data_IF_455015295354
#
_entry.id   IF_455015295354
#
_cell.length_a   1.000
_cell.length_b   1.000
_cell.length_c   1.000
_cell.angle_alpha   90.00
_cell.angle_beta   90.00
_cell.angle_gamma   90.00
#
_symmetry.space_group_name_H-M   'P 1'
#
loop_
_entity.id
_entity.type
_entity.pdbx_description
1 polymer ?
#
# COMPACT_ATOMS: atom_id res chain seq x y z
N UNK A 1 6.09 -6.64 2.93
CA UNK A 1 7.12 -6.84 3.81
C UNK A 1 8.40 -6.98 2.76
N UNK A 2 9.57 -6.39 3.46
CA UNK A 2 10.47 -6.72 2.50
C UNK A 2 11.62 -7.55 3.31
N UNK A 3 11.74 -8.97 3.08
CA UNK A 3 12.34 -10.23 2.69
C UNK A 3 13.32 -9.57 2.72
N UNK A 4 14.63 -9.51 4.17
CA UNK A 4 16.00 -9.37 4.36
C UNK A 4 16.56 -10.49 3.92
N UNK A 5 16.59 -10.11 2.43
CA UNK A 5 17.74 -11.82 1.71
C UNK A 5 18.89 -10.84 1.53
N UNK A 6 19.77 -11.52 2.27
CA UNK A 6 21.72 -10.64 2.47
C UNK A 6 22.26 -11.72 0.95
N UNK A 7 22.25 -10.91 0.25
CA UNK A 7 23.24 -11.29 -1.22
C UNK A 7 24.64 -10.73 -1.43
N UNK A 8 25.55 -11.05 -2.29
CA UNK A 8 26.85 -10.77 -2.13
C UNK A 8 26.70 -9.69 -3.41
N UNK A 9 25.84 -9.69 -4.58
CA UNK A 9 25.61 -8.84 -5.43
C UNK A 9 24.64 -8.29 -5.82
N UNK A 10 24.60 -6.49 -5.88
CA UNK A 10 23.22 -6.34 -6.12
C UNK A 10 23.08 -5.19 -8.07
N UNK A 11 22.86 -6.01 -8.86
CA UNK A 11 22.81 -5.21 -9.79
C UNK A 11 21.41 -4.36 -10.12
N UNK A 12 21.83 -3.42 -10.23
CA UNK A 12 20.96 -2.29 -10.94
C UNK A 12 20.57 -1.93 -12.20
N UNK A 13 19.47 -2.63 -12.97
CA UNK A 13 19.32 -2.58 -14.43
C UNK A 13 19.08 -1.18 -15.04
N UNK A 14 18.51 -0.29 -13.84
CA UNK A 14 18.20 1.33 -14.33
C UNK A 14 18.75 1.87 -13.07
N UNK A 15 18.87 3.80 -12.74
CA UNK A 15 18.68 4.39 -12.02
C UNK A 15 17.41 5.00 -11.87
N UNK A 16 16.27 4.57 -12.36
CA UNK A 16 15.45 5.25 -12.15
C UNK A 16 13.96 4.03 -12.07
N UNK A 17 12.74 4.96 -11.58
CA UNK A 17 11.96 4.00 -10.98
C UNK A 17 10.70 4.73 -11.76
N UNK A 18 9.78 4.50 -11.52
CA UNK A 18 8.46 5.12 -11.82
C UNK A 18 7.74 4.91 -10.29
N UNK A 19 6.76 6.31 -9.90
CA UNK A 19 5.97 7.11 -8.68
C UNK A 19 4.89 7.13 -8.40
N UNK A 20 4.81 6.22 -9.56
CA UNK A 20 3.00 6.51 -9.47
C UNK A 20 2.35 7.28 -10.38
N UNK A 21 2.69 8.36 -10.95
CA UNK A 21 2.59 9.17 -11.96
C UNK A 21 3.73 9.45 -13.12
N UNK A 22 4.98 8.95 -12.84
CA UNK A 22 6.41 9.54 -13.88
C UNK A 22 6.91 8.64 -13.02
N UNK A 23 8.12 8.37 -14.54
CA UNK A 23 9.54 7.86 -14.11
C UNK A 23 10.20 9.10 -13.74
N UNK A 24 11.25 8.68 -13.02
CA UNK A 24 12.02 9.66 -11.88
C UNK A 24 13.40 8.85 -11.35
N UNK A 25 14.33 9.63 -11.18
CA UNK A 25 15.89 8.95 -10.79
C UNK A 25 15.90 8.74 -9.61
N UNK A 26 16.28 7.64 -9.18
CA UNK A 26 16.38 7.12 -7.30
C UNK A 26 16.86 8.46 -6.60
N UNK A 27 15.77 8.23 -5.79
CA UNK A 27 16.86 9.12 -4.84
C UNK A 27 17.64 8.33 -3.87
N UNK A 28 19.09 9.31 -2.93
CA UNK A 28 20.23 8.93 -2.49
C UNK A 28 19.24 7.74 -1.43
N UNK A 29 18.20 7.83 -0.82
CA UNK A 29 17.99 6.81 0.13
C UNK A 29 17.36 5.56 -0.66
N UNK A 30 16.77 5.76 -1.32
CA UNK A 30 15.97 4.24 -2.15
C UNK A 30 17.65 3.50 -3.02
N UNK A 31 18.31 3.95 -3.19
CA UNK A 31 19.80 4.10 -4.06
C UNK A 31 20.01 3.23 -2.80
N UNK A 32 20.68 3.80 -1.47
CA UNK A 32 21.58 2.87 -0.44
C UNK A 32 20.66 1.74 0.24
N UNK A 33 19.51 1.74 0.31
CA UNK A 33 17.94 0.86 0.57
C UNK A 33 18.04 -0.75 -0.52
N UNK A 34 18.59 -0.49 -1.56
CA UNK A 34 18.90 -1.41 -2.28
C UNK A 34 20.33 -1.53 -2.02
N UNK A 35 20.89 -1.00 -2.64
CA UNK A 35 22.66 -1.39 -2.69
C UNK A 35 22.88 -2.18 -1.39
N UNK A 36 22.26 -1.24 -0.14
CA UNK A 36 22.82 -2.18 1.46
C UNK A 36 22.52 -3.46 1.83
N UNK A 37 21.91 -4.19 1.10
CA UNK A 37 21.72 -5.23 0.28
C UNK A 37 22.90 -6.03 0.46
N UNK A 38 23.46 -5.34 -0.68
CA UNK A 38 24.86 -6.30 -0.74
C UNK A 38 25.93 -6.63 -0.21
N UNK A 39 26.78 -7.56 0.47
CA UNK A 39 27.48 -8.36 1.63
C UNK A 39 26.41 -9.18 2.19
N UNK A 40 26.78 -10.27 2.45
CA UNK A 40 26.22 -11.35 3.48
C UNK A 40 26.70 -10.60 4.85
N UNK A 41 26.18 -10.33 6.25
CA UNK A 41 26.87 -10.43 7.22
C UNK A 41 27.02 -11.69 7.75
N UNK A 42 28.30 -11.77 8.27
CA UNK A 42 29.27 -13.32 8.37
C UNK A 42 29.70 -13.78 7.57
N UNK A 43 29.45 -13.80 6.38
CA UNK A 43 29.70 -14.72 5.15
C UNK A 43 30.76 -13.59 4.51
N UNK A 44 30.85 -12.52 3.94
CA UNK A 44 31.14 -11.41 3.13
C UNK A 44 31.79 -10.29 3.95
N UNK A 45 33.20 -10.21 3.33
CA UNK A 45 33.98 -8.77 3.86
C UNK A 45 33.60 -7.63 3.12
N UNK A 46 32.98 -8.03 1.63
CA UNK A 46 32.54 -6.86 0.99
C UNK A 46 31.34 -7.15 0.10
N UNK A 47 30.53 -6.27 -0.09
CA UNK A 47 29.44 -6.35 -1.43
C UNK A 47 29.75 -5.70 -2.34
N UNK A 48 29.45 -6.43 -3.79
CA UNK A 48 29.40 -5.77 -4.88
C UNK A 48 27.86 -5.21 -5.43
N UNK A 49 28.31 -3.80 -5.93
CA UNK A 49 26.78 -3.34 -6.74
C UNK A 49 27.31 -2.94 -7.78
N UNK A 50 26.71 -3.41 -9.12
CA UNK A 50 26.79 -3.68 -10.27
C UNK A 50 25.56 -2.65 -11.05
N UNK A 51 25.50 -1.56 -11.54
CA UNK A 51 24.79 -0.36 -12.64
C UNK A 51 25.25 -1.16 -13.92
N UNK A 52 24.05 -1.15 -14.73
CA UNK A 52 24.00 -1.18 -16.00
C UNK A 52 23.98 0.01 -17.24
N UNK A 53 25.10 0.63 -17.60
CA UNK A 53 24.60 1.92 -18.14
C UNK A 53 23.72 1.71 -19.66
N UNK A 54 23.17 2.75 -19.40
CA UNK A 54 22.03 3.31 -20.74
C UNK A 54 22.94 3.04 -22.33
N UNK A 55 21.95 2.22 -23.16
CA UNK A 55 22.34 1.91 -24.52
C UNK A 55 22.90 3.22 -24.62
N UNK A 56 22.85 4.60 -25.18
CA UNK A 56 23.45 5.86 -25.21
C UNK A 56 24.70 6.19 -25.06
N UNK A 57 24.83 6.06 -23.34
CA UNK A 57 25.68 6.19 -23.08
C UNK A 57 26.84 5.13 -23.41
N UNK A 58 26.12 3.78 -23.60
CA UNK A 58 27.41 2.70 -24.03
C UNK A 58 28.35 3.22 -25.24
N UNK A 59 26.99 3.76 -26.20
CA UNK A 59 27.65 3.77 -27.87
C UNK A 59 28.02 5.11 -27.68
N UNK A 60 27.96 6.47 -26.68
CA UNK A 60 28.68 7.28 -26.73
C UNK A 60 30.39 6.80 -26.03
N UNK A 61 30.49 5.91 -25.28
CA UNK A 61 31.94 5.48 -24.74
C UNK A 61 32.61 4.90 -25.87
N UNK A 62 31.36 4.07 -26.71
CA UNK A 62 32.32 3.32 -27.94
C UNK A 62 32.83 4.44 -28.64
N UNK A 63 32.14 5.26 -29.17
CA UNK A 63 32.36 6.09 -29.70
C UNK A 63 34.06 7.05 -29.66
N UNK A 64 33.96 7.20 -28.29
CA UNK A 64 34.76 8.27 -27.84
C UNK A 64 36.07 7.22 -27.62
N UNK A 65 36.04 6.01 -27.62
CA UNK A 65 37.07 5.10 -27.50
C UNK A 65 37.84 4.79 -29.08
N UNK A 66 37.01 4.63 -29.82
CA UNK A 66 37.58 5.06 -31.34
C UNK A 66 38.47 6.02 -31.45
N UNK A 67 37.82 7.12 -31.09
CA UNK A 67 38.06 9.09 -31.28
C UNK A 67 39.85 8.63 -30.68
N UNK A 68 40.54 7.54 -29.69
CA UNK A 68 41.34 8.15 -29.20
C UNK A 68 41.62 8.80 -28.47
N UNK A 69 43.17 8.84 -28.50
CA UNK A 69 43.33 10.10 -27.25
C UNK A 69 43.72 11.68 -27.96
N UNK A 70 42.94 11.55 -29.63
CA UNK A 70 43.03 12.76 -30.54
C UNK A 70 41.94 13.71 -29.68
N UNK A 71 42.48 14.84 -29.19
CA UNK A 71 41.29 16.24 -28.67
C UNK A 71 40.44 16.64 -29.64
N UNK A 72 41.43 16.77 -31.29
CA UNK A 72 40.65 17.07 -32.47
C UNK A 72 39.49 15.91 -32.72
N UNK A 73 39.31 14.84 -32.54
CA UNK A 73 38.81 13.74 -32.97
C UNK A 73 37.59 13.57 -32.37
N UNK A 74 38.37 13.46 -30.94
CA UNK A 74 37.09 13.80 -29.73
C UNK A 74 35.78 14.71 -29.67
N UNK A 75 36.72 16.20 -29.95
CA UNK A 75 35.28 17.13 -29.72
C UNK A 75 34.57 16.74 -31.53
N UNK A 76 34.89 16.12 -32.51
CA UNK A 76 34.03 15.95 -33.60
C UNK A 76 32.86 14.60 -33.11
N UNK A 77 33.92 13.86 -31.88
CA UNK A 77 32.05 12.86 -31.70
C UNK A 77 31.06 13.30 -31.50
N UNK A 78 29.91 13.06 -33.03
CA UNK A 78 28.51 13.48 -32.26
C UNK A 78 27.46 12.42 -31.17
N UNK A 79 27.70 12.61 -29.87
CA UNK A 79 26.72 12.46 -29.14
C UNK A 79 25.27 11.27 -29.35
N UNK A 80 25.07 10.57 -29.22
CA UNK A 80 23.80 10.25 -29.26
C UNK A 80 22.88 10.41 -28.16
N UNK A 81 21.64 11.22 -28.23
CA UNK A 81 20.84 11.77 -27.37
C UNK A 81 20.02 10.52 -27.23
N UNK A 82 19.47 10.41 -25.68
CA UNK A 82 18.63 9.50 -24.73
C UNK A 82 17.50 9.74 -25.82
N UNK A 83 16.44 8.75 -25.65
CA UNK A 83 15.49 8.76 -26.12
C UNK A 83 14.26 9.46 -25.56
N UNK A 84 13.77 10.39 -26.49
CA UNK A 84 12.49 10.63 -25.80
C UNK A 84 11.50 10.34 -24.66
N UNK A 85 11.19 11.15 -24.04
CA UNK A 85 10.81 10.71 -22.67
C UNK A 85 11.71 9.62 -21.56
N UNK A 86 12.57 9.70 -21.89
CA UNK A 86 13.95 8.24 -21.18
C UNK A 86 14.31 9.52 -20.19
N UNK A 87 14.37 9.36 -18.39
CA UNK A 87 15.12 9.90 -18.09
C UNK A 87 16.20 9.05 -17.42
N UNK A 88 16.97 10.66 -18.42
CA UNK A 88 18.69 9.99 -18.42
C UNK A 88 19.69 10.09 -17.25
N UNK A 89 20.57 9.04 -17.17
CA UNK A 89 21.30 9.31 -16.01
C UNK A 89 22.76 8.50 -16.64
N UNK A 90 23.71 8.56 -16.04
CA UNK A 90 25.16 8.39 -16.32
C UNK A 90 25.96 8.27 -15.01
N UNK A 91 27.33 7.95 -15.68
CA UNK A 91 28.20 7.49 -14.51
C UNK A 91 28.34 8.62 -13.28
N UNK A 92 28.03 10.05 -13.46
CA UNK A 92 27.99 10.78 -12.83
C UNK A 92 26.98 10.55 -11.50
N UNK A 93 25.60 10.59 -12.36
CA UNK A 93 24.76 10.21 -11.84
C UNK A 93 25.24 9.22 -10.96
N UNK A 94 25.46 8.23 -10.76
CA UNK A 94 25.90 6.90 -10.50
C UNK A 94 26.65 6.84 -8.93
N UNK A 95 27.81 7.66 -9.45
CA UNK A 95 28.93 8.50 -8.14
C UNK A 95 28.05 9.17 -7.40
N UNK A 96 27.40 9.95 -7.85
CA UNK A 96 26.71 11.01 -6.77
C UNK A 96 25.67 10.27 -5.94
N UNK A 97 24.88 9.35 -6.24
CA UNK A 97 23.82 8.91 -5.59
C UNK A 97 24.84 7.71 -4.39
N UNK A 98 26.51 7.29 -4.75
CA UNK A 98 27.00 6.47 -3.74
C UNK A 98 27.36 7.92 -2.79
N UNK A 99 27.98 8.96 -3.22
CA UNK A 99 28.90 9.66 -1.90
C UNK A 99 27.47 10.57 -1.40
N UNK A 100 26.33 10.90 -1.83
CA UNK A 100 25.06 11.50 -1.01
C UNK A 100 24.44 10.50 0.14
N UNK A 101 24.42 11.40 1.03
CA UNK A 101 24.00 10.59 1.96
C UNK A 101 22.36 10.58 2.03
N UNK A 102 21.74 9.64 2.42
CA UNK A 102 20.36 9.49 2.51
C UNK A 102 19.57 10.71 3.24
N UNK A 103 18.63 10.85 2.02
CA UNK A 103 17.52 11.83 2.26
C UNK A 103 17.34 11.62 3.73
N UNK A 104 16.81 12.47 5.11
CA UNK A 104 16.16 12.10 6.59
C UNK A 104 14.47 11.80 6.16
N UNK A 105 13.76 10.85 6.52
CA UNK A 105 12.87 10.55 6.42
C UNK A 105 12.13 12.06 7.47
N UNK A 106 10.83 12.71 6.28
CA UNK A 106 9.90 13.72 7.04
C UNK A 106 8.93 12.21 7.60
N UNK A 107 8.38 12.95 9.08
CA UNK A 107 7.73 11.96 9.37
C UNK A 107 6.23 12.46 9.05
N UNK A 108 5.17 12.00 8.67
CA UNK A 108 3.87 12.00 8.35
C UNK A 108 2.79 12.13 9.23
N UNK A 109 3.15 11.81 10.77
CA UNK A 109 2.12 11.42 11.40
C UNK A 109 1.09 12.20 11.16
N UNK A 110 -0.39 11.73 11.66
CA UNK A 110 -1.73 12.24 11.41
C UNK A 110 -2.58 11.90 12.83
N UNK A 111 -3.21 12.36 13.75
CA UNK A 111 -4.21 12.15 14.74
C UNK A 111 -5.54 12.08 14.15
N UNK A 112 -5.92 11.01 14.25
CA UNK A 112 -7.47 10.48 13.87
C UNK A 112 -8.35 9.97 14.78
N UNK A 113 -9.54 9.93 14.93
CA UNK A 113 -10.32 9.46 15.75
C UNK A 113 -10.40 8.07 16.16
N UNK A 114 -9.75 7.39 14.70
CA UNK A 114 -8.93 5.81 15.38
C UNK A 114 -8.17 5.60 16.22
N UNK A 115 -7.08 6.42 15.75
CA UNK A 115 -6.16 6.38 16.71
C UNK A 115 -6.21 7.36 18.29
N UNK A 116 -6.59 8.12 18.20
CA UNK A 116 -7.49 7.97 19.59
C UNK A 116 -8.16 6.84 20.32
N UNK A 117 -9.00 6.57 19.52
CA UNK A 117 -9.91 5.81 20.04
C UNK A 117 -8.90 4.06 20.69
N UNK A 118 -8.00 4.27 19.97
CA UNK A 118 -6.93 2.51 20.02
C UNK A 118 -6.22 2.95 21.07
N UNK A 119 -5.99 4.62 21.38
CA UNK A 119 -5.05 4.33 22.62
C UNK A 119 -6.27 4.80 24.04
N UNK A 120 -7.44 5.31 23.95
CA UNK A 120 -8.08 4.80 24.82
C UNK A 120 -8.74 3.42 25.28
N UNK A 121 -8.95 2.61 24.32
CA UNK A 121 -9.01 1.29 24.66
C UNK A 121 -7.57 0.63 25.54
N UNK A 122 -7.01 1.11 25.38
CA UNK A 122 -5.77 0.68 26.05
C UNK A 122 -6.03 0.89 27.77
N UNK A 123 -6.82 1.53 28.09
CA UNK A 123 -6.64 2.21 29.47
C UNK A 123 -6.16 3.67 29.84
N UNK A 124 -6.58 4.09 31.38
CA UNK A 124 -5.69 5.09 31.77
C UNK A 124 -5.89 6.54 31.26
N UNK A 125 -4.59 7.31 31.49
CA UNK A 125 -4.62 8.78 30.59
C UNK A 125 -4.21 8.62 29.56
N UNK A 126 -5.28 8.62 28.34
CA UNK A 126 -5.43 8.30 27.34
C UNK A 126 -4.95 9.47 26.67
N UNK A 127 -5.02 10.92 27.19
CA UNK A 127 -4.88 12.37 27.05
C UNK A 127 -3.46 12.54 26.77
N UNK A 128 -3.30 12.47 27.75
CA UNK A 128 -1.38 12.71 28.22
C UNK A 128 -0.80 11.21 27.32
N UNK A 129 -1.19 10.29 27.09
CA UNK A 129 -0.86 9.57 26.14
C UNK A 129 -0.04 9.52 24.57
N UNK A 130 -1.61 10.15 24.29
CA UNK A 130 -1.41 10.70 22.65
C UNK A 130 -0.27 12.10 22.64
N UNK A 131 -0.49 12.40 23.69
CA UNK A 131 0.48 14.66 23.60
C UNK A 131 1.77 13.66 23.84
N UNK A 132 2.26 12.44 24.81
CA UNK A 132 3.48 11.94 24.49
C UNK A 132 3.94 11.22 23.71
N UNK A 133 2.78 10.33 23.45
CA UNK A 133 3.47 10.33 21.42
C UNK A 133 3.67 11.11 20.37
N UNK A 134 2.94 12.35 20.32
CA UNK A 134 3.49 13.83 19.42
C UNK A 134 4.61 13.82 20.10
N UNK A 135 4.86 14.43 21.42
CA UNK A 135 6.16 15.06 21.89
C UNK A 135 7.51 14.15 21.52
N UNK A 136 7.39 12.89 21.45
CA UNK A 136 8.74 11.61 21.36
C UNK A 136 8.48 11.67 19.62
N UNK A 137 8.01 11.95 18.61
CA UNK A 137 7.26 11.97 17.55
C UNK A 137 8.89 12.71 16.74
N UNK A 138 9.01 12.46 15.98
CA UNK A 138 10.33 13.45 14.95
C UNK A 138 9.81 14.16 14.05
N UNK A 139 8.63 15.34 14.60
CA UNK A 139 8.04 16.12 14.13
C UNK A 139 8.69 17.40 14.08
N UNK A 140 8.81 18.67 13.77
CA UNK A 140 8.96 19.85 13.79
C UNK A 140 7.91 20.23 14.93
N UNK A 141 8.60 21.22 15.72
CA UNK A 141 7.81 22.37 16.48
C UNK A 141 6.31 22.52 16.27
N UNK A 142 6.46 23.10 15.35
CA UNK A 142 5.32 23.72 14.65
C UNK A 142 4.72 22.66 13.95
N UNK A 143 5.02 21.31 13.38
CA UNK A 143 3.98 20.34 13.19
C UNK A 143 3.35 19.65 14.58
N UNK A 144 4.19 19.52 15.68
CA UNK A 144 3.55 18.88 17.27
C UNK A 144 2.91 20.14 17.83
N UNK A 145 2.87 20.81 17.22
CA UNK A 145 1.55 21.71 18.04
C UNK A 145 0.22 21.88 17.54
N UNK A 146 0.39 21.62 15.66
CA UNK A 146 -0.34 21.38 15.03
C UNK A 146 -1.68 20.03 15.33
N UNK A 147 -0.53 19.11 15.72
CA UNK A 147 -0.99 17.67 15.77
C UNK A 147 -1.84 17.51 17.52
N UNK A 148 -0.84 18.19 18.57
CA UNK A 148 -1.54 18.73 19.68
C UNK A 148 -3.00 19.26 19.50
N UNK A 149 -3.08 20.32 19.03
CA UNK A 149 -4.25 20.98 18.49
C UNK A 149 -5.78 19.90 18.24
N UNK A 150 -5.14 19.33 17.20
CA UNK A 150 -6.20 18.33 16.88
C UNK A 150 -6.48 17.23 17.44
N UNK A 151 -5.32 16.87 18.65
CA UNK A 151 -5.65 15.66 19.34
C UNK A 151 -6.89 16.30 20.36
N UNK A 152 -6.61 17.52 20.71
CA UNK A 152 -7.41 18.25 21.96
C UNK A 152 -9.15 18.33 21.38
N UNK A 153 -9.45 18.41 19.80
CA UNK A 153 -10.54 18.77 19.07
C UNK A 153 -10.63 17.22 19.09
N UNK A 154 -10.50 16.25 18.84
CA UNK A 154 -10.88 15.05 18.64
C UNK A 154 -11.51 14.78 19.97
N UNK A 155 -10.47 14.54 21.40
CA UNK A 155 -10.96 14.55 22.62
C UNK A 155 -12.55 14.94 22.67
N UNK A 156 -12.40 16.39 22.34
CA UNK A 156 -13.57 17.00 22.63
C UNK A 156 -14.91 16.79 22.46
N UNK A 157 -14.93 15.77 21.03
CA UNK A 157 -15.61 15.51 19.94
C UNK A 157 -16.45 14.33 20.23
N UNK A 158 -14.90 13.34 20.69
CA UNK A 158 -15.68 11.89 21.49
C UNK A 158 -16.01 12.50 23.08
N UNK A 159 -15.98 13.20 23.58
CA UNK A 159 -16.51 13.15 24.54
C UNK A 159 -17.91 13.84 25.02
N UNK A 160 -17.69 14.94 24.02
CA UNK A 160 -19.30 15.52 23.68
C UNK A 160 -20.21 14.27 23.14
N UNK A 161 -19.62 13.35 22.38
CA UNK A 161 -20.49 12.59 21.69
C UNK A 161 -20.62 11.39 22.31
N UNK A 162 -20.30 11.35 23.79
CA UNK A 162 -20.57 10.82 24.80
C UNK A 162 -20.12 9.02 24.30
N UNK A 163 -18.74 8.89 23.45
CA UNK A 163 -18.24 7.23 23.16
C UNK A 163 -17.15 7.22 23.98
N UNK A 164 -16.74 8.78 24.31
CA UNK A 164 -15.85 8.29 25.42
C UNK A 164 -16.06 9.19 26.93
N UNK A 165 -15.44 8.08 27.80
CA UNK A 165 -16.21 8.66 29.32
C UNK A 165 -14.94 9.28 29.71
N UNK A 166 -14.76 10.41 30.52
CA UNK A 166 -13.49 10.46 31.39
C UNK A 166 -14.01 10.38 33.23
N UNK A 167 -12.87 9.70 33.74
CA UNK A 167 -13.07 9.00 35.00
C UNK A 167 -11.54 9.38 35.55
N UNK A 168 -11.54 8.85 37.06
CA UNK A 168 -10.45 8.85 37.53
C UNK A 168 -9.95 7.15 38.14
N UNK A 169 -8.74 7.02 37.85
CA UNK A 169 -8.38 5.26 38.20
C UNK A 169 -8.57 5.27 39.30
N UNK A 170 -8.25 4.22 40.15
CA UNK A 170 -7.96 3.83 41.76
C UNK A 170 -6.91 4.61 42.38
N UNK A 171 -5.88 5.29 41.70
CA UNK A 171 -5.12 5.90 42.44
C UNK A 171 -5.38 7.82 42.10
N UNK A 172 -6.53 7.86 42.19
CA UNK A 172 -7.04 9.26 41.84
C UNK A 172 -5.94 9.81 40.18
N UNK A 173 -6.09 9.54 39.01
CA UNK A 173 -5.59 10.05 38.16
C UNK A 173 -6.40 10.07 36.68
N UNK A 174 -6.37 11.20 36.18
CA UNK A 174 -7.74 11.13 35.17
C UNK A 174 -7.42 9.75 33.96
N UNK A 175 -8.20 9.03 34.09
CA UNK A 175 -9.01 7.66 33.41
C UNK A 175 -9.82 8.27 32.05
N UNK A 176 -9.64 7.61 30.79
CA UNK A 176 -10.77 7.66 29.79
C UNK A 176 -11.31 6.41 29.84
N UNK A 177 -12.17 6.21 29.09
CA UNK A 177 -12.95 4.49 28.92
C UNK A 177 -13.52 5.19 27.58
N UNK A 178 -14.08 3.70 27.00
CA UNK A 178 -15.00 4.05 26.06
C UNK A 178 -16.03 3.26 26.43
N UNK A 179 -17.43 3.80 26.29
CA UNK A 179 -19.16 3.87 26.13
C UNK A 179 -19.43 2.67 25.20
N UNK A 180 -18.70 2.51 23.82
CA UNK A 180 -19.13 1.11 22.77
C UNK A 180 -17.78 0.19 23.37
N UNK A 181 -18.18 -0.90 22.42
CA UNK A 181 -17.42 -2.36 22.44
C UNK A 181 -16.75 -1.93 20.44
N UNK A 182 -15.55 -1.49 20.58
CA UNK A 182 -15.15 -1.82 19.67
C UNK A 182 -14.11 -2.77 19.22
N UNK A 183 -14.25 -3.86 18.10
CA UNK A 183 -13.33 -4.74 17.04
C UNK A 183 -11.83 -4.28 17.71
N UNK A 184 -11.10 -5.83 17.49
CA UNK A 184 -9.73 -5.80 18.48
C UNK A 184 -8.62 -5.00 17.59
N UNK A 185 -9.45 -5.30 16.39
CA UNK A 185 -8.39 -4.17 14.98
C UNK A 185 -9.05 -3.08 14.78
N UNK A 186 -10.40 -2.47 15.07
CA UNK A 186 -10.51 -1.30 14.91
C UNK A 186 -9.67 -0.29 14.46
N UNK A 187 -8.11 -0.23 14.99
CA UNK A 187 -7.61 0.90 15.13
C UNK A 187 -6.76 1.32 14.07
N UNK A 188 -6.25 0.12 13.47
CA UNK A 188 -5.10 0.39 13.04
C UNK A 188 -5.38 0.76 11.27
N UNK A 189 -6.59 -0.01 10.74
CA UNK A 189 -6.69 -0.31 8.72
C UNK A 189 -8.26 0.35 8.68
N UNK A 190 -9.31 0.16 9.78
CA UNK A 190 -10.94 0.15 9.30
C UNK A 190 -11.40 1.32 10.24
N UNK A 191 -11.29 2.84 10.02
CA UNK A 191 -12.25 3.12 10.95
C UNK A 191 -13.48 3.86 10.81
N UNK A 192 -13.87 2.77 9.57
CA UNK A 192 -15.12 2.66 9.34
C UNK A 192 -16.07 0.98 9.81
N UNK A 193 -15.03 0.30 9.98
CA UNK A 193 -16.06 -1.01 10.81
C UNK A 193 -16.74 -0.84 11.75
N UNK A 194 -17.39 0.43 12.44
CA UNK A 194 -18.32 0.00 13.33
C UNK A 194 -19.77 0.75 12.21
N UNK A 195 -19.28 1.30 11.40
CA UNK A 195 -20.19 1.89 10.35
C UNK A 195 -20.96 0.38 9.81
N UNK A 196 -19.81 0.09 9.32
CA UNK A 196 -20.26 -1.60 8.65
C UNK A 196 -20.66 -2.86 9.50
N UNK A 197 -20.89 -2.59 10.68
CA UNK A 197 -21.52 -3.74 12.07
C UNK A 197 -22.93 -2.86 12.04
N UNK A 198 -22.83 -1.74 11.79
CA UNK A 198 -23.94 -0.99 12.14
C UNK A 198 -25.00 -1.38 10.94
N UNK A 199 -24.31 -1.26 9.32
CA UNK A 199 -24.63 -1.37 8.18
C UNK A 199 -25.36 -2.52 7.96
N UNK A 200 -25.26 -3.98 8.14
CA UNK A 200 -25.32 -5.02 8.16
C UNK A 200 -26.62 -5.18 8.68
N UNK A 201 -27.40 -4.49 9.37
CA UNK A 201 -28.57 -4.86 9.87
C UNK A 201 -30.20 -4.22 9.08
N UNK A 202 -28.67 -3.25 7.86
CA UNK A 202 -30.06 -2.99 6.96
C UNK A 202 -30.25 -3.79 5.32
N UNK A 203 -29.33 -4.75 5.64
CA UNK A 203 -29.11 -6.12 4.75
C UNK A 203 -30.12 -7.26 5.02
N UNK A 204 -30.99 -7.60 3.73
CA UNK A 204 -31.74 -8.93 4.08
C UNK A 204 -31.04 -10.47 3.79
N UNK A 205 -31.18 -10.55 5.18
CA UNK A 205 -30.23 -12.29 5.11
C UNK A 205 -31.04 -13.16 3.98
N UNK A 206 -32.24 -12.88 3.37
CA UNK A 206 -33.13 -14.33 2.82
C UNK A 206 -32.80 -13.85 1.56
N UNK A 207 -32.22 -12.45 1.02
CA UNK A 207 -32.32 -12.09 0.02
C UNK A 207 -30.93 -13.09 -0.91
N UNK A 208 -31.15 -13.74 -2.30
CA UNK A 208 -29.99 -14.21 -2.81
C UNK A 208 -28.70 -13.82 -3.48
N UNK A 209 -28.71 -12.02 -3.36
CA UNK A 209 -28.18 -11.14 -3.45
C UNK A 209 -27.52 -11.22 -1.54
N UNK A 210 -27.56 -11.64 -0.68
CA UNK A 210 -27.15 -11.23 0.24
C UNK A 210 -25.30 -11.16 0.63
N UNK A 211 -24.97 -12.07 -0.19
CA UNK A 211 -23.83 -12.31 0.10
C UNK A 211 -22.81 -11.14 -0.99
N UNK A 212 -23.31 -11.07 -1.77
CA UNK A 212 -22.74 -9.82 -2.41
C UNK A 212 -23.07 -8.89 -2.11
N UNK A 213 -23.81 -8.43 -1.63
CA UNK A 213 -24.30 -7.19 -1.10
C UNK A 213 -23.67 -6.81 0.63
N UNK A 214 -23.23 -8.00 1.10
CA UNK A 214 -22.31 -7.96 2.29
C UNK A 214 -21.00 -7.62 1.55
N UNK A 215 -20.56 -7.98 0.61
CA UNK A 215 -19.06 -7.70 -0.26
C UNK A 215 -19.54 -6.35 -0.64
N UNK A 216 -20.01 -5.69 -1.11
CA UNK A 216 -20.34 -4.18 -1.66
C UNK A 216 -20.18 -3.30 -0.41
N UNK A 217 -21.10 -3.99 0.62
CA UNK A 217 -20.83 -2.70 2.32
C UNK A 217 -19.18 -3.10 2.64
N UNK A 218 -18.60 -4.09 2.72
CA UNK A 218 -17.21 -4.12 3.10
C UNK A 218 -16.60 -3.32 2.37
N UNK A 219 -16.58 -3.84 0.57
CA UNK A 219 -15.73 -2.64 -0.25
C UNK A 219 -16.02 -1.17 -0.41
N UNK A 220 -17.31 -0.75 -0.11
CA UNK A 220 -17.48 1.05 0.33
C UNK A 220 -16.63 1.62 1.59
N UNK A 221 -15.93 0.55 2.72
CA UNK A 221 -15.10 1.09 3.55
C UNK A 221 -13.93 1.01 3.46
N UNK A 222 -13.18 0.66 2.20
CA UNK A 222 -12.13 0.14 1.85
C UNK A 222 -11.42 1.21 0.78
N UNK A 223 -10.00 1.68 1.10
CA UNK A 223 -9.54 2.64 0.45
C UNK A 223 -9.75 2.23 -1.06
N UNK A 224 -9.87 3.24 -2.04
CA UNK A 224 -10.10 3.14 -3.77
C UNK A 224 -8.54 2.36 -4.05
N UNK A 225 -8.70 1.15 -5.06
CA UNK A 225 -7.92 1.20 -5.82
C UNK A 225 -7.93 1.92 -6.93
N UNK A 226 -7.82 3.10 -7.37
CA UNK A 226 -7.90 3.99 -7.85
C UNK A 226 -7.65 3.59 -9.73
N UNK A 227 -6.57 2.68 -9.78
CA UNK A 227 -5.94 2.11 -11.25
C UNK A 227 -6.68 1.30 -11.48
N UNK A 228 -7.52 0.47 -10.77
CA UNK A 228 -8.22 -1.02 -10.86
C UNK A 228 -10.14 -0.06 -11.49
N UNK A 229 -10.31 0.83 -10.82
CA UNK A 229 -11.69 1.81 -10.79
C UNK A 229 -11.51 2.29 -12.42
N UNK A 230 -10.46 2.95 -12.48
CA UNK A 230 -9.98 3.33 -13.51
C UNK A 230 -10.23 2.48 -14.80
N UNK A 231 -10.05 1.48 -14.82
CA UNK A 231 -9.93 0.69 -15.54
C UNK A 231 -11.20 -0.26 -16.09
N UNK A 232 -11.90 0.05 -14.86
CA UNK A 232 -13.56 -0.67 -14.86
C UNK A 232 -14.55 0.51 -16.07
N UNK A 233 -14.38 1.54 -15.54
CA UNK A 233 -15.18 2.90 -15.77
C UNK A 233 -14.80 3.09 -17.58
N UNK A 234 -13.45 3.05 -17.75
CA UNK A 234 -12.70 2.66 -18.98
C UNK A 234 -13.54 1.61 -19.90
N UNK A 235 -13.66 0.71 -19.48
CA UNK A 235 -14.73 -0.57 -19.93
C UNK A 235 -15.61 -0.67 -20.53
N UNK A 236 -16.55 0.12 -18.78
CA UNK A 236 -18.01 0.68 -19.10
C UNK A 236 -17.97 1.53 -20.48
N UNK A 237 -17.05 2.52 -20.62
CA UNK A 237 -17.42 3.51 -21.30
C UNK A 237 -17.33 3.19 -22.68
N UNK A 238 -16.41 2.21 -23.17
CA UNK A 238 -16.23 1.35 -24.34
C UNK A 238 -17.26 0.73 -24.76
N UNK A 239 -17.92 0.02 -23.91
CA UNK A 239 -19.09 -0.60 -24.32
C UNK A 239 -20.43 0.24 -24.71
N UNK A 240 -20.74 0.89 -23.42
CA UNK A 240 -21.44 2.05 -24.01
C UNK A 240 -21.67 2.69 -25.13
N UNK A 241 -19.98 2.79 -25.72
CA UNK A 241 -19.91 3.74 -26.52
C UNK A 241 -20.11 2.81 -27.89
N UNK A 242 -19.73 1.54 -27.68
CA UNK A 242 -20.35 0.79 -29.05
C UNK A 242 -21.78 0.46 -29.03
N UNK A 243 -22.79 0.09 -28.12
CA UNK A 243 -23.96 0.05 -27.92
C UNK A 243 -24.72 1.24 -28.67
N UNK A 244 -24.69 2.72 -27.82
CA UNK A 244 -25.08 3.63 -28.65
C UNK A 244 -24.37 3.91 -30.16
N UNK A 245 -23.73 3.70 -30.28
CA UNK A 245 -22.79 3.52 -31.92
C UNK A 245 -23.57 2.14 -32.99
N UNK A 246 -24.11 1.46 -32.43
CA UNK A 246 -25.16 0.32 -32.93
C UNK A 246 -26.53 1.11 -32.83
N UNK A 247 -27.03 1.13 -31.95
CA UNK A 247 -28.02 2.20 -31.71
C UNK A 247 -28.54 4.01 -32.94
N UNK A 248 -27.81 3.97 -33.32
CA UNK A 248 -27.53 5.44 -34.29
C UNK A 248 -27.24 6.31 -33.32
N UNK A 249 -27.09 6.47 -31.92
CA UNK A 249 -27.26 7.82 -31.25
C UNK A 249 -26.17 8.69 -31.77
N UNK A 250 -26.41 10.14 -31.85
CA UNK A 250 -25.59 11.44 -32.58
C UNK A 250 -24.28 11.65 -31.82
N UNK A 251 -23.45 11.53 -32.03
CA UNK A 251 -21.78 11.87 -31.43
C UNK A 251 -21.54 12.82 -29.93
N UNK A 252 -22.58 13.94 -30.11
CA UNK A 252 -22.67 14.63 -28.93
C UNK A 252 -23.99 14.24 -27.88
N UNK A 253 -24.56 13.86 -28.62
CA UNK A 253 -25.41 12.97 -27.33
C UNK A 253 -24.94 11.63 -26.42
N UNK A 254 -23.67 11.05 -27.62
CA UNK A 254 -22.85 10.00 -27.05
C UNK A 254 -21.96 10.91 -26.23
N UNK A 255 -21.33 11.56 -25.92
CA UNK A 255 -20.56 12.21 -25.33
C UNK A 255 -20.59 12.66 -23.99
N UNK A 256 -22.40 13.05 -23.82
CA UNK A 256 -22.86 13.62 -22.88
C UNK A 256 -23.21 12.29 -22.13
N UNK A 257 -23.81 11.30 -22.89
CA UNK A 257 -24.29 10.04 -21.75
C UNK A 257 -22.76 9.45 -21.37
N UNK A 258 -21.98 9.31 -21.63
CA UNK A 258 -20.54 8.86 -21.66
C UNK A 258 -20.26 9.76 -20.41
N UNK A 259 -20.32 11.13 -20.29
CA UNK A 259 -19.76 11.45 -19.21
C UNK A 259 -20.48 11.44 -18.05
N UNK A 260 -21.49 10.62 -17.88
CA UNK A 260 -22.21 10.00 -16.39
C UNK A 260 -21.79 8.75 -16.21
N UNK A 261 -21.18 7.75 -17.09
CA UNK A 261 -20.48 6.90 -16.63
C UNK A 261 -19.45 6.51 -15.77
N UNK A 262 -19.56 5.83 -14.55
CA UNK A 262 -18.38 5.67 -13.89
C UNK A 262 -18.47 4.40 -13.71
N UNK A 263 -17.46 3.80 -12.80
CA UNK A 263 -17.16 2.55 -11.97
C UNK A 263 -18.37 1.99 -11.46
N UNK A 264 -18.96 0.68 -11.61
CA UNK A 264 -20.23 -0.04 -10.75
C UNK A 264 -20.17 0.47 -9.58
N UNK A 265 -21.29 0.79 -8.72
CA UNK A 265 -21.34 0.85 -7.59
C UNK A 265 -22.60 0.46 -7.03
N UNK A 266 -22.74 -0.60 -6.47
CA UNK A 266 -24.18 -1.22 -5.78
C UNK A 266 -24.11 -0.71 -4.87
N UNK A 267 -25.76 -0.49 -4.18
CA UNK A 267 -25.93 0.03 -3.15
C UNK A 267 -25.62 1.20 -2.50
N UNK A 268 -24.92 2.10 -3.49
CA UNK A 268 -24.67 3.42 -3.50
C UNK A 268 -25.59 4.11 -3.07
N UNK A 269 -26.84 4.54 -3.27
CA UNK A 269 -27.63 5.67 -2.76
C UNK A 269 -28.46 4.73 -0.76
N UNK A 270 -28.53 3.63 -0.46
CA UNK A 270 -28.59 2.78 0.42
C UNK A 270 -27.43 3.30 0.87
N UNK A 271 -26.34 3.14 0.61
CA UNK A 271 -24.91 2.81 1.82
C UNK A 271 -25.23 4.86 2.61
N UNK A 272 -25.34 5.43 0.80
CA UNK A 272 -24.98 6.85 1.58
C UNK A 272 -25.89 7.58 2.06
N UNK A 273 -27.38 7.37 2.22
CA UNK A 273 -28.20 7.51 2.88
C UNK A 273 -27.91 6.54 4.63
N UNK A 274 -27.56 5.52 4.90
CA UNK A 274 -27.04 5.64 6.18
C UNK A 274 -26.13 5.43 6.13
N UNK A 275 -25.08 6.31 5.60
CA UNK A 275 -23.53 6.97 6.60
C UNK A 275 -24.07 7.99 6.88
N UNK A 276 -24.75 8.81 6.12
CA UNK A 276 -25.18 9.98 6.82
C UNK A 276 -25.96 10.20 7.90
N UNK A 277 -26.98 9.46 7.73
CA UNK A 277 -27.77 8.85 9.41
C UNK A 277 -26.70 8.32 10.46
N UNK A 278 -26.24 7.62 10.54
CA UNK A 278 -24.79 7.29 11.02
C UNK A 278 -23.89 8.37 11.87
N UNK A 279 -23.50 9.28 10.82
CA UNK A 279 -22.73 10.32 10.88
C UNK A 279 -23.62 11.82 11.98
N UNK A 280 -24.96 11.24 12.50
CA UNK A 280 -25.74 12.00 13.06
C UNK A 280 -25.15 11.61 14.52
N UNK A 281 -25.27 10.56 14.61
CA UNK A 281 -24.57 9.47 15.79
C UNK A 281 -23.45 9.58 16.10
N UNK A 282 -22.30 9.44 15.05
CA UNK A 282 -21.05 9.37 15.37
C UNK A 282 -20.49 10.52 14.59
N UNK A 283 -20.57 11.58 15.03
CA UNK A 283 -19.76 12.59 14.46
C UNK A 283 -18.51 12.85 13.44
N UNK A 284 -17.49 12.02 14.36
CA UNK A 284 -16.24 12.13 13.61
C UNK A 284 -16.57 11.06 12.59
N UNK A 285 -17.43 9.75 12.02
CA UNK A 285 -17.41 9.75 10.78
C UNK A 285 -16.90 10.25 9.71
N UNK A 286 -17.66 11.83 9.62
CA UNK A 286 -17.60 12.27 9.13
C UNK A 286 -16.22 13.12 8.14
N UNK A 287 -15.15 12.10 9.31
CA UNK A 287 -13.84 12.40 8.22
C UNK A 287 -13.34 11.81 7.82
N UNK A 288 -14.37 10.64 7.16
CA UNK A 288 -13.72 9.83 6.21
C UNK A 288 -15.05 9.27 5.46
N UNK A 289 -15.00 9.15 4.47
CA UNK A 289 -15.37 9.18 2.96
C UNK A 289 -16.39 7.65 2.77
N UNK A 290 -17.23 7.70 2.60
CA UNK A 290 -17.68 6.05 1.86
C UNK A 290 -17.98 6.18 0.48
N UNK A 291 -16.78 5.21 0.14
CA UNK A 291 -16.71 5.11 -1.48
C UNK A 291 -17.28 3.48 -1.79
N UNK A 292 -18.47 3.46 -2.01
CA UNK A 292 -19.14 2.69 -2.89
C UNK A 292 -18.34 1.84 -4.19
N UNK A 293 -18.29 0.90 -4.33
CA UNK A 293 -17.38 0.22 -5.35
C UNK A 293 -17.58 -1.07 -5.42
N UNK A 294 -17.24 -1.67 -6.36
CA UNK A 294 -17.74 -3.38 -6.88
C UNK A 294 -16.08 -3.84 -8.02
N UNK A 295 -15.03 -4.64 -6.89
CA UNK A 295 -14.26 -4.82 -7.78
C UNK A 295 -14.11 -6.50 -7.08
N UNK A 296 -14.17 -6.67 -5.98
CA UNK A 296 -14.09 -8.41 -4.99
C UNK A 296 -15.48 -8.82 -5.95
N UNK A 297 -17.08 -7.44 -6.10
CA UNK A 297 -18.01 -8.03 -5.90
C UNK A 297 -17.99 -8.82 -8.00
N UNK A 298 -17.38 -8.04 -8.39
CA UNK A 298 -17.15 -7.61 -10.47
C UNK A 298 -16.47 -9.14 -10.33
N UNK A 299 -15.56 -9.26 -9.84
CA UNK A 299 -15.00 -10.68 -9.86
C UNK A 299 -15.75 -12.06 -9.25
N UNK A 300 -16.39 -12.03 -8.40
CA UNK A 300 -17.63 -13.21 -7.93
C UNK A 300 -18.89 -12.96 -9.03
N UNK A 301 -18.97 -12.00 -9.70
CA UNK A 301 -20.16 -12.14 -10.77
C UNK A 301 -20.21 -12.52 -11.94
N UNK A 302 -18.54 -12.10 -11.78
CA UNK A 302 -18.45 -12.57 -13.04
C UNK A 302 -17.25 -13.77 -13.47
N UNK A 303 -17.00 -14.81 -12.19
CA UNK A 303 -16.20 -15.84 -11.84
C UNK A 303 -14.97 -16.03 -12.27
N UNK A 304 -13.82 -14.51 -12.15
CA UNK A 304 -13.09 -14.52 -12.71
C UNK A 304 -11.71 -14.34 -11.80
N UNK A 305 -10.86 -15.45 -11.41
CA UNK A 305 -9.72 -15.40 -10.88
C UNK A 305 -8.22 -14.22 -11.02
N UNK A 306 -7.92 -14.06 -10.01
CA UNK A 306 -6.62 -12.82 -10.00
C UNK A 306 -6.21 -12.58 -11.49
N UNK A 307 -5.63 -13.81 -12.32
CA UNK A 307 -5.27 -13.74 -13.68
C UNK A 307 -6.09 -13.43 -14.91
N UNK A 308 -7.16 -13.79 -14.67
CA UNK A 308 -8.40 -13.37 -15.22
C UNK A 308 -9.16 -11.93 -15.44
N UNK A 309 -9.09 -11.44 -14.45
CA UNK A 309 -9.53 -10.15 -13.67
C UNK A 309 -8.45 -9.25 -14.20
N UNK A 310 -7.01 -9.84 -14.17
CA UNK A 310 -6.30 -8.68 -14.87
C UNK A 310 -6.14 -8.42 -16.00
N UNK A 311 -5.96 -10.16 -17.03
CA UNK A 311 -6.50 -9.83 -18.22
C UNK A 311 -7.82 -8.96 -19.45
N UNK A 312 -9.27 -9.33 -18.12
CA UNK A 312 -9.95 -8.11 -18.72
C UNK A 312 -10.18 -7.19 -18.20
N UNK A 313 -8.99 -6.43 -17.64
CA UNK A 313 -9.14 -4.93 -17.19
C UNK A 313 -7.92 -4.89 -18.13
N UNK A 314 -7.17 -5.12 -18.23
CA UNK A 314 -5.36 -5.19 -19.24
C UNK A 314 -5.31 -4.24 -17.68
N UNK A 315 -5.06 -4.58 -16.36
CA UNK A 315 -3.86 -3.78 -15.77
C UNK A 315 -2.88 -4.73 -14.63
N UNK A 316 -2.21 -5.13 -16.14
CA UNK A 316 -1.24 -6.33 -15.71
C UNK A 316 -0.06 -4.99 -15.13
N UNK A 317 0.23 -3.69 -14.96
CA UNK A 317 1.20 -2.90 -13.92
C UNK A 317 0.53 -2.43 -12.98
N UNK A 318 -0.93 -2.76 -12.56
CA UNK A 318 -1.44 -2.45 -11.44
C UNK A 318 -1.66 -3.86 -10.57
N UNK A 319 -1.31 -4.87 -10.85
CA UNK A 319 -1.73 -6.18 -10.10
C UNK A 319 -1.17 -6.64 -8.54
N UNK A 320 -0.28 -5.50 -8.26
CA UNK A 320 -0.22 -5.15 -6.70
C UNK A 320 -1.11 -4.47 -6.21
N UNK A 321 -1.35 -3.25 -6.52
CA UNK A 321 -2.55 -2.76 -6.50
C UNK A 321 -3.83 -3.23 -5.93
N UNK A 322 -4.26 -4.27 -6.83
CA UNK A 322 -5.41 -5.08 -7.06
C UNK A 322 -5.03 -6.16 -5.56
N UNK A 323 -3.79 -6.98 -5.88
CA UNK A 323 -3.63 -8.07 -4.77
C UNK A 323 -3.91 -7.44 -3.14
N UNK A 324 -3.25 -6.37 -3.01
CA UNK A 324 -3.11 -5.31 -1.91
C UNK A 324 -4.84 -4.97 -1.41
N UNK A 325 -5.76 -4.69 -2.30
CA UNK A 325 -6.77 -4.15 -2.08
C UNK A 325 -7.59 -5.65 -1.90
N UNK A 326 -7.39 -6.83 -2.56
CA UNK A 326 -8.07 -8.53 -2.65
C UNK A 326 -7.65 -8.84 -0.85
N UNK A 327 -6.76 -8.00 -0.26
CA UNK A 327 -6.02 -8.74 0.76
C UNK A 327 -6.50 -7.86 1.58
N UNK A 328 -7.10 -6.69 1.41
CA UNK A 328 -7.48 -5.88 2.54
C UNK A 328 -9.17 -6.15 3.10
N UNK A 329 -9.89 -6.48 1.50
CA UNK A 329 -10.99 -6.93 1.61
C UNK A 329 -11.34 -8.44 2.75
N UNK A 330 -10.11 -9.46 2.14
CA UNK A 330 -10.17 -10.44 2.87
C UNK A 330 -10.16 -10.07 4.43
N UNK A 331 -9.05 -9.60 4.94
CA UNK A 331 -9.02 -9.03 6.52
C UNK A 331 -10.38 -8.58 7.06
N UNK A 332 -10.76 -7.92 6.40
CA UNK A 332 -12.44 -7.58 6.67
C UNK A 332 -13.48 -8.28 6.91
N UNK A 333 -13.58 -9.04 5.91
CA UNK A 333 -14.73 -9.97 5.80
C UNK A 333 -14.25 -11.20 7.14
N UNK A 334 -12.72 -11.06 6.82
CA UNK A 334 -12.85 -12.33 8.43
C UNK A 334 -12.69 -11.73 9.90
N UNK A 335 -12.46 -10.55 10.05
CA UNK A 335 -12.01 -10.19 11.01
C UNK A 335 -13.16 -8.92 11.80
N UNK A 336 -13.87 -8.64 10.63
CA UNK A 336 -14.93 -7.72 11.04
C UNK A 336 -16.08 -8.44 11.25
N UNK A 337 -16.67 -9.15 10.20
CA UNK A 337 -17.94 -10.05 10.24
C UNK A 337 -18.21 -10.48 11.19
N UNK A 338 -19.68 -10.51 12.14
CA UNK A 338 -19.79 -11.47 13.34
C UNK A 338 -20.51 -12.75 12.66
N UNK A 339 -19.89 -14.23 13.37
CA UNK A 339 -20.55 -15.37 12.54
C UNK A 339 -22.07 -15.82 12.33
N UNK A 340 -22.87 -14.75 12.69
CA UNK A 340 -24.14 -14.82 12.40
C UNK A 340 -24.44 -13.93 10.87
N UNK A 341 -23.78 -12.98 10.47
CA UNK A 341 -23.55 -12.41 9.27
C UNK A 341 -22.92 -13.37 8.33
N UNK A 342 -22.55 -14.28 8.24
CA UNK A 342 -22.30 -15.33 7.83
C UNK A 342 -23.07 -16.27 7.46
N UNK A 343 -23.68 -16.48 5.95
CA UNK A 343 -24.37 -17.22 5.38
C UNK A 343 -22.81 -18.29 4.38
N UNK A 344 -23.74 -19.12 3.79
CA UNK A 344 -22.78 -20.30 2.89
C UNK A 344 -22.02 -19.80 2.14
N UNK A 345 -22.39 -18.83 1.47
CA UNK A 345 -22.15 -18.22 0.02
C UNK A 345 -21.59 -17.78 0.58
N UNK A 346 -21.36 -16.33 1.26
CA UNK A 346 -20.29 -15.64 2.04
C UNK A 346 -19.23 -16.43 2.34
N UNK A 347 -19.31 -17.15 3.16
CA UNK A 347 -18.21 -18.42 3.63
C UNK A 347 -17.48 -19.36 2.51
N UNK A 348 -17.91 -19.39 1.37
CA UNK A 348 -17.29 -19.98 0.09
C UNK A 348 -16.56 -19.29 -0.27
N UNK A 349 -16.95 -17.82 -0.14
CA UNK A 349 -16.58 -16.28 -1.26
C UNK A 349 -15.18 -16.54 -0.77
N UNK A 350 -15.34 -16.31 0.75
CA UNK A 350 -14.47 -15.88 1.80
C UNK A 350 -12.85 -17.13 1.50
N UNK A 351 -13.43 -18.22 1.66
CA UNK A 351 -12.53 -19.23 1.25
C UNK A 351 -11.82 -19.49 0.17
N UNK A 352 -12.45 -18.81 -0.70
CA UNK A 352 -12.09 -18.51 -2.30
C UNK A 352 -11.09 -17.24 -2.27
N UNK A 353 -11.71 -16.37 -2.04
CA UNK A 353 -10.50 -14.96 -1.52
C UNK A 353 -9.26 -15.15 -0.92
N UNK A 354 -9.37 -15.99 0.35
CA UNK A 354 -8.00 -16.54 0.78
C UNK A 354 -7.13 -17.41 0.05
N UNK A 355 -7.87 -18.36 -0.27
CA UNK A 355 -6.80 -19.24 -1.03
C UNK A 355 -5.88 -18.28 -2.27
N UNK A 356 -6.50 -17.50 -3.17
CA UNK A 356 -6.78 -16.83 -3.84
C UNK A 356 -5.53 -15.91 -3.68
N UNK A 357 -5.66 -14.85 -2.36
CA UNK A 357 -4.30 -13.83 -2.08
C UNK A 357 -3.51 -15.27 -1.73
N UNK A 358 -3.02 -16.50 -0.87
CA UNK A 358 -2.47 -16.88 -0.48
C UNK A 358 -1.73 -17.42 -2.08
N UNK A 359 -2.54 -18.14 -3.14
CA UNK A 359 -1.60 -18.14 -4.08
C UNK A 359 -1.18 -17.27 -4.96
N UNK A 360 -0.97 -16.27 -4.67
CA UNK A 360 -1.15 -15.11 -5.92
C UNK A 360 0.44 -14.35 -4.74
N UNK A 361 0.06 -14.81 -3.09
CA UNK A 361 1.40 -13.77 -2.63
C UNK A 361 1.77 -14.49 -1.19
N UNK A 362 2.30 -15.65 -0.90
CA UNK A 362 2.43 -16.29 0.61
C UNK A 362 3.28 -15.19 1.45
N UNK A 363 3.90 -14.27 1.22
CA UNK A 363 4.23 -13.42 1.70
C UNK A 363 3.64 -12.33 2.96
N UNK A 364 2.05 -11.84 2.40
CA UNK A 364 1.34 -11.65 2.93
C UNK A 364 0.67 -12.43 4.32
N UNK A 365 0.76 -13.33 4.20
CA UNK A 365 -0.52 -14.11 4.38
C UNK A 365 0.73 -14.53 5.86
N UNK A 366 1.59 -15.08 5.48
CA UNK A 366 3.41 -15.25 6.81
C UNK A 366 2.91 -14.48 7.84
N UNK A 367 2.99 -12.69 7.02
CA UNK A 367 2.99 -12.00 8.35
C UNK A 367 1.64 -11.89 8.85
N UNK A 368 0.74 -12.14 8.39
CA UNK A 368 -0.35 -12.21 9.26
C UNK A 368 -0.86 -13.43 10.79
N UNK A 369 -0.34 -14.15 9.67
CA UNK A 369 -0.32 -15.46 10.60
C UNK A 369 0.57 -16.09 11.79
N UNK A 370 1.82 -15.03 11.91
CA UNK A 370 2.88 -14.42 12.64
C UNK A 370 2.29 -13.56 13.66
N UNK A 371 1.38 -12.86 13.11
CA UNK A 371 0.67 -11.53 14.08
C UNK A 371 -0.81 -12.37 14.86
N UNK A 372 -1.20 -13.28 14.56
CA UNK A 372 -2.67 -13.44 15.19
C UNK A 372 -3.10 -14.93 14.58
N UNK A 373 -3.24 -15.88 15.62
CA UNK A 373 -4.02 -17.02 15.02
C UNK A 373 -4.74 -17.09 14.19
N UNK A 374 -4.64 -18.19 13.17
CA UNK A 374 -5.68 -18.41 12.27
C UNK A 374 -5.65 -19.81 11.94
N UNK A 375 -7.00 -20.55 12.06
CA UNK A 375 -6.40 -21.85 11.74
C UNK A 375 -6.17 -22.75 10.75
N UNK A 376 -5.21 -23.51 10.82
CA UNK A 376 -4.31 -24.59 10.07
C UNK A 376 -5.35 -25.05 9.07
N UNK A 377 -5.44 -24.69 7.66
CA UNK A 377 -5.76 -25.71 6.71
C UNK A 377 -4.84 -26.49 6.26
N UNK A 378 -4.83 -27.34 6.28
CA UNK A 378 -3.72 -29.10 5.59
C UNK A 378 -3.31 -28.59 4.59
N UNK A 379 -1.64 -28.55 4.76
CA UNK A 379 -0.91 -28.90 3.68
C UNK A 379 -0.85 -30.11 2.80
N UNK A 380 -0.85 -30.14 1.34
CA UNK A 380 0.07 -31.35 0.78
C UNK A 380 0.45 -30.72 -0.58
N UNK A 381 1.81 -30.63 -0.22
CA UNK A 381 2.66 -31.06 -1.25
C UNK A 381 2.97 -31.02 -2.79
N UNK A 382 3.77 -30.23 -3.34
CA UNK A 382 4.73 -30.65 -4.95
C UNK A 382 5.79 -29.41 -5.07
N UNK A 383 7.05 -29.65 -4.70
CA UNK A 383 8.33 -28.92 -5.07
C UNK A 383 8.65 -29.14 -7.20
N UNK A 384 8.59 -28.56 -7.60
CA UNK A 384 9.24 -28.75 -9.40
C UNK A 384 10.20 -27.78 -9.23
N UNK A 385 11.57 -28.48 -9.78
CA UNK A 385 12.42 -27.05 -10.53
C UNK A 385 12.62 -26.82 -11.69
N UNK A 386 13.10 -25.33 -11.87
CA UNK A 386 13.26 -25.17 -13.60
C UNK A 386 14.32 -24.24 -13.58
N UNK A 387 15.37 -24.50 -14.53
CA UNK A 387 16.28 -24.07 -15.17
C UNK A 387 16.14 -22.86 -15.37
N UNK A 388 17.34 -21.35 -15.39
CA UNK A 388 17.35 -20.66 -16.15
C UNK A 388 18.11 -20.55 -17.32
N UNK A 389 17.54 -20.24 -18.70
CA UNK A 389 18.41 -19.82 -19.58
C UNK A 389 19.42 -18.92 -20.06
N UNK A 390 20.66 -18.83 -20.58
CA UNK A 390 20.75 -17.61 -20.71
C UNK A 390 21.18 -16.88 -21.87
N UNK A 391 21.17 -15.61 -21.77
CA UNK A 391 21.48 -14.42 -22.56
C UNK A 391 22.64 -13.87 -22.40
N UNK A 392 23.21 -13.03 -23.42
CA UNK A 392 24.67 -12.77 -23.21
C UNK A 392 25.19 -11.46 -23.14
N UNK A 393 26.26 -11.05 -22.66
CA UNK A 393 27.27 -10.07 -22.00
C UNK A 393 26.83 -8.69 -22.75
N UNK A 394 26.36 -7.91 -22.08
CA UNK A 394 26.87 -6.10 -21.87
C UNK A 394 27.76 -6.31 -21.07
N UNK A 395 28.78 -4.66 -21.39
CA UNK A 395 29.86 -4.14 -20.61
C UNK A 395 29.37 -3.67 -19.80
N UNK A 396 29.75 -4.39 -18.27
CA UNK A 396 29.74 -3.77 -16.73
C UNK A 396 30.55 -2.92 -16.28
N UNK A 397 30.80 -1.97 -15.61
CA UNK A 397 31.59 -1.80 -15.04
C UNK A 397 31.56 -2.04 -13.65
N UNK A 398 32.49 -2.79 -12.75
CA UNK A 398 33.00 -2.92 -11.39
C UNK A 398 33.21 -2.55 -10.36
N UNK A 399 32.77 -1.94 -9.75
CA UNK A 399 32.92 -1.12 -8.41
C UNK A 399 33.04 -1.63 -7.37
N UNK A 400 33.94 -1.68 -6.48
CA UNK A 400 33.68 -2.35 -5.18
C UNK A 400 34.01 -0.94 -3.95
N UNK A 401 32.79 -1.14 -3.07
CA UNK A 401 32.64 -0.24 -1.95
C UNK A 401 33.34 -1.20 -0.53
N UNK A 402 33.98 -0.52 -0.25
CA UNK A 402 34.06 -0.79 0.94
C UNK A 402 33.28 -0.40 2.29
N UNK A 403 33.19 -1.69 3.49
CA UNK A 403 32.16 -1.21 4.25
C UNK A 403 33.05 -0.41 5.54
N UNK A 404 31.77 0.56 5.86
CA UNK A 404 31.94 1.27 6.78
C UNK A 404 31.91 0.69 8.14
N UNK A 405 33.14 0.97 9.11
CA UNK A 405 33.81 0.31 10.13
C UNK A 405 32.27 0.91 11.10
N UNK A 406 31.73 -0.88 11.64
CA UNK A 406 30.86 -0.86 12.37
C UNK A 406 31.24 -0.25 13.78
N UNK A 407 30.33 0.72 14.45
CA UNK A 407 30.58 1.18 15.89
C UNK A 407 30.35 0.20 17.01
N UNK A 408 31.39 -0.02 17.75
CA UNK A 408 31.55 -1.19 18.77
C UNK A 408 30.84 -0.63 19.92
N UNK A 409 29.66 -0.99 20.34
CA UNK A 409 29.43 -0.99 21.39
C UNK A 409 29.98 -1.52 22.43
N UNK A 410 30.65 -0.13 23.48
CA UNK A 410 31.44 -0.78 24.79
C UNK A 410 29.91 -0.81 25.69
N UNK A 411 30.26 -2.57 26.33
CA UNK A 411 29.36 -2.22 27.12
C UNK A 411 30.34 -2.24 28.42
N UNK A 412 29.85 -0.89 29.60
CA UNK A 412 30.41 -1.16 30.77
C UNK A 412 30.71 -2.37 31.40
N UNK A 413 32.22 -2.81 31.57
CA UNK A 413 32.23 -3.86 33.18
C UNK A 413 31.51 -3.33 34.14
N UNK A 414 31.05 -4.17 35.13
CA UNK A 414 30.40 -3.82 36.22
C UNK A 414 32.01 -4.26 37.48
N UNK A 415 32.19 -3.68 37.96
CA UNK A 415 33.06 -4.13 39.11
C UNK A 415 32.59 -4.70 40.02
N UNK A 416 33.29 -5.78 41.03
CA UNK A 416 33.01 -6.14 42.21
C UNK A 416 34.52 -5.81 43.19
N UNK A 417 34.47 -5.85 44.17
CA UNK A 417 33.85 -5.80 44.96
C UNK A 417 33.88 -4.02 45.64
#
# INVERSE_FOLDING_TARGET
MGINVPIHTVVLTQLTKFDGTKMRRLRSREFHQIVGRAGRAGFDTEGMVVALAPEHEIENHKAMLKAGDDPKKQRRVKKKQPPEGFVSWNKQTFEHLIEKPPEKLTPRMRITHSMVLSVVSRGGDAWANVHELIADSAQTPEEKIKLNARADEIFATLLEAGVVVRGEDAEGRPSYELTVELPEDFALDQPLSPFLLAALDLLDPESPDYALDVISLVEATLENPAKVLRAQERKARDAAMAEMKADGVEYEERLERLAEITYPKPLEELLDRAFELYCQGVPWARDYELLPKSVLRDMVETASDFKTYIGRYGIAKSEGTLLRYLSDAFRVLVRTLPPDALDDRLRDIIAWLGFMVRTTDSSLVDAWESAGELPEAGASGGRRGGRPSRHGGHGAQRIVCPRAPGRARSHPRAGQP
#
